data_IF_660966061374
#
_entry.id   IF_660966061374
#
_cell.length_a   1.000
_cell.length_b   1.000
_cell.length_c   1.000
_cell.angle_alpha   90.00
_cell.angle_beta   90.00
_cell.angle_gamma   90.00
#
_symmetry.space_group_name_H-M   'P 1'
#
loop_
_entity.id
_entity.type
_entity.pdbx_description
1 polymer ?
#
# COMPACT_ATOMS: atom_id res chain seq x y z
N UNK A 1 -30.74 -5.25 5.48
CA UNK A 1 -29.80 -4.45 4.83
C UNK A 1 -29.01 -4.21 6.60
N UNK A 2 -27.72 -5.03 6.12
CA UNK A 2 -27.12 -4.31 7.41
C UNK A 2 -26.05 -3.10 6.86
N UNK A 3 -26.32 -1.98 7.42
CA UNK A 3 -25.21 -0.88 7.68
C UNK A 3 -24.17 -1.75 8.30
N UNK A 4 -22.95 -1.59 7.50
CA UNK A 4 -21.36 -1.86 7.99
C UNK A 4 -21.21 -0.65 8.36
N UNK A 5 -21.32 -0.54 9.91
CA UNK A 5 -20.64 0.36 10.81
C UNK A 5 -19.32 0.76 9.85
N UNK A 6 -19.10 2.21 9.92
CA UNK A 6 -18.23 2.78 9.21
C UNK A 6 -17.32 2.24 10.58
N UNK A 7 -16.21 0.88 10.35
CA UNK A 7 -14.95 0.49 11.54
C UNK A 7 -14.16 1.34 11.19
N UNK A 8 -13.71 2.27 12.06
CA UNK A 8 -12.32 2.88 11.98
C UNK A 8 -11.18 1.53 11.47
N UNK A 9 -10.60 1.76 10.52
CA UNK A 9 -9.40 1.79 9.93
C UNK A 9 -8.11 2.20 10.43
N UNK A 10 -7.03 1.81 10.16
CA UNK A 10 -6.13 2.17 10.49
C UNK A 10 -5.56 2.41 8.86
N UNK A 11 -5.33 4.33 8.62
CA UNK A 11 -5.10 4.77 7.81
C UNK A 11 -3.13 4.75 6.87
N UNK A 12 -3.03 4.13 5.98
CA UNK A 12 -1.92 3.65 5.72
C UNK A 12 -1.59 4.67 4.39
N UNK A 13 -0.26 5.57 4.49
CA UNK A 13 0.08 6.18 3.63
C UNK A 13 0.96 5.78 2.68
N UNK A 14 1.41 5.97 1.71
CA UNK A 14 2.12 5.74 0.99
C UNK A 14 2.63 6.74 -0.11
N UNK A 15 4.05 7.28 -0.03
CA UNK A 15 4.32 8.31 -1.10
C UNK A 15 5.87 7.45 -1.73
N UNK A 16 5.38 8.01 -3.02
CA UNK A 16 6.84 7.77 -3.85
C UNK A 16 8.14 8.04 -3.33
N UNK A 17 9.05 7.65 -3.08
CA UNK A 17 10.74 8.02 -3.13
C UNK A 17 11.12 7.47 -4.64
N UNK A 18 11.54 6.22 -4.76
CA UNK A 18 11.84 6.02 -5.92
C UNK A 18 11.78 4.67 -6.71
N UNK A 19 11.74 4.53 -7.83
CA UNK A 19 11.54 2.87 -8.40
C UNK A 19 11.62 3.31 -9.89
N UNK A 20 11.65 2.15 -10.55
CA UNK A 20 11.70 1.91 -11.82
C UNK A 20 11.32 0.82 -12.51
N UNK A 21 11.13 0.41 -13.94
CA UNK A 21 10.10 -0.14 -14.18
C UNK A 21 9.87 -1.85 -13.83
N UNK A 22 8.41 -2.13 -13.22
CA UNK A 22 8.35 -3.18 -12.70
C UNK A 22 6.34 -2.93 -12.36
N UNK A 23 6.17 -4.09 -11.72
CA UNK A 23 4.69 -4.30 -11.09
C UNK A 23 5.28 -4.07 -9.53
N UNK A 24 4.89 -3.13 -8.67
CA UNK A 24 4.92 -2.81 -7.62
C UNK A 24 3.48 -3.32 -6.33
N UNK A 25 3.14 -3.92 -5.66
CA UNK A 25 1.91 -4.30 -5.08
C UNK A 25 2.67 -3.80 -3.27
N UNK A 26 1.38 -2.95 -3.07
CA UNK A 26 1.25 -2.50 -1.33
C UNK A 26 0.24 -3.43 -0.65
N UNK A 27 0.48 -4.11 0.27
CA UNK A 27 -0.82 -4.49 1.03
C UNK A 27 -0.31 -4.97 2.26
N UNK A 28 -1.74 -4.82 3.05
CA UNK A 28 -1.87 -5.05 4.47
C UNK A 28 -2.00 -6.41 5.16
N UNK A 29 -1.16 -6.77 5.82
CA UNK A 29 -1.55 -8.31 6.72
C UNK A 29 -1.53 -8.40 8.28
N UNK A 30 -2.17 -9.46 8.67
CA UNK A 30 -2.08 -9.54 10.05
C UNK A 30 -1.21 -10.22 10.61
N UNK A 31 -0.77 -10.64 11.95
CA UNK A 31 0.13 -11.28 12.28
C UNK A 31 0.40 -12.85 11.94
N UNK A 32 -0.65 -13.59 11.40
CA UNK A 32 -1.08 -14.67 10.65
C UNK A 32 -1.12 -14.60 9.41
N UNK A 33 -0.08 -13.45 8.35
CA UNK A 33 -0.38 -13.32 6.79
C UNK A 33 -1.74 -13.49 6.76
N UNK A 34 -3.17 -12.61 7.07
CA UNK A 34 -4.32 -13.15 6.74
C UNK A 34 -4.04 -11.37 5.80
N UNK A 35 -4.58 -11.51 4.61
CA UNK A 35 -5.02 -9.92 4.37
C UNK A 35 -5.89 -9.21 4.26
N UNK A 36 -5.73 -8.31 4.97
CA UNK A 36 -6.43 -6.79 5.92
C UNK A 36 -6.20 -5.89 5.24
N UNK A 37 -5.91 -5.78 3.95
CA UNK A 37 -5.88 -4.19 3.63
C UNK A 37 -7.28 -4.35 2.71
N UNK A 38 -8.06 -3.34 2.87
CA UNK A 38 -9.96 -2.88 2.65
C UNK A 38 -9.54 -2.18 1.14
N UNK A 39 -10.42 -3.56 0.59
CA UNK A 39 -11.02 -3.19 -0.95
C UNK A 39 -12.36 -3.03 -1.30
N UNK A 40 -12.86 -1.34 -1.59
CA UNK A 40 -14.11 -0.73 -1.83
C UNK A 40 -14.63 -2.13 -2.51
N UNK A 41 -15.81 -2.49 -2.33
CA UNK A 41 -16.86 -3.04 -3.29
C UNK A 41 -17.46 -2.70 -5.06
N UNK A 42 -17.07 -1.03 -5.09
CA UNK A 42 -16.97 -0.52 -6.03
C UNK A 42 -16.12 -0.38 -7.28
N UNK A 43 -14.78 -1.25 -6.66
CA UNK A 43 -13.60 -1.02 -7.50
C UNK A 43 -13.89 -1.85 -8.63
N UNK A 44 -13.52 -1.38 -10.11
CA UNK A 44 -13.53 -2.23 -11.30
C UNK A 44 -12.45 -2.95 -11.22
N UNK A 45 -12.67 -4.34 -12.13
CA UNK A 45 -12.04 -5.46 -12.24
C UNK A 45 -11.39 -6.17 -11.55
N UNK A 46 -10.28 -6.80 -11.82
CA UNK A 46 -9.66 -7.70 -10.64
C UNK A 46 -8.92 -6.79 -9.39
N UNK A 47 -9.34 -7.20 -8.37
CA UNK A 47 -8.72 -6.16 -6.94
C UNK A 47 -7.08 -6.48 -6.43
N UNK A 48 -6.69 -6.95 -7.50
CA UNK A 48 -4.89 -7.02 -7.77
C UNK A 48 -4.29 -5.56 -8.49
N UNK A 49 -5.40 -4.94 -9.25
CA UNK A 49 -5.19 -3.63 -9.22
C UNK A 49 -5.54 -2.39 -8.93
N UNK A 50 -6.07 -2.58 -7.33
CA UNK A 50 -6.48 -1.79 -6.37
C UNK A 50 -5.03 -1.73 -5.51
N UNK A 51 -4.46 -2.37 -5.02
CA UNK A 51 -3.38 -2.47 -4.74
C UNK A 51 -1.81 -2.67 -5.42
N UNK A 52 -2.05 -3.04 -6.38
CA UNK A 52 -0.74 -2.87 -7.32
C UNK A 52 -0.98 -1.78 -8.58
N UNK A 53 0.48 -1.15 -8.82
CA UNK A 53 1.08 -0.22 -9.45
C UNK A 53 2.46 -0.44 -10.44
N UNK A 54 2.75 0.71 -11.01
CA UNK A 54 3.81 0.62 -11.64
C UNK A 54 5.03 0.87 -10.72
N UNK A 55 5.95 0.36 -10.66
CA UNK A 55 6.89 0.92 -9.44
C UNK A 55 7.84 2.27 -10.07
N UNK A 56 7.67 2.65 -10.84
CA UNK A 56 7.96 4.11 -10.91
C UNK A 56 7.05 5.32 -10.80
N UNK A 57 5.88 4.88 -10.49
CA UNK A 57 4.90 5.90 -10.01
C UNK A 57 3.39 5.58 -9.73
N UNK A 58 2.42 5.86 -8.66
CA UNK A 58 1.74 5.56 -8.33
C UNK A 58 -0.07 5.70 -9.54
N UNK A 59 0.45 5.89 -10.90
CA UNK A 59 -0.25 6.56 -12.32
C UNK A 59 -1.42 5.00 -12.39
N UNK A 60 -1.60 4.00 -11.78
CA UNK A 60 -2.12 2.86 -12.24
C UNK A 60 -3.13 2.59 -11.37
N UNK A 61 -3.56 2.88 -9.96
CA UNK A 61 -4.46 2.48 -9.21
C UNK A 61 -5.58 2.72 -9.54
N UNK A 62 -6.22 1.15 -9.68
CA UNK A 62 -7.51 1.87 -9.93
C UNK A 62 -8.58 1.83 -8.95
N UNK A 63 -8.94 3.13 -8.62
CA UNK A 63 -9.58 3.10 -7.24
C UNK A 63 -9.01 3.16 -5.78
N UNK A 64 -7.98 3.52 -6.03
CA UNK A 64 -7.27 3.65 -4.60
C UNK A 64 -7.38 5.18 -4.16
N UNK A 65 -7.14 6.26 -3.05
CA UNK A 65 -7.62 7.26 -2.87
C UNK A 65 -5.97 8.41 -3.31
N UNK A 66 -5.71 8.72 -4.12
CA UNK A 66 -4.86 9.64 -4.77
C UNK A 66 -4.94 10.94 -4.74
N UNK A 67 -3.94 11.95 -3.68
CA UNK A 67 -4.20 13.11 -3.50
C UNK A 67 -2.61 13.67 -3.90
N UNK A 68 -2.29 14.72 -4.16
CA UNK A 68 -1.05 15.38 -3.88
C UNK A 68 0.72 14.45 -3.85
N UNK A 69 0.46 13.33 -4.44
CA UNK A 69 1.18 12.42 -4.28
C UNK A 69 1.50 11.57 -3.58
N UNK A 70 0.62 11.25 -2.62
CA UNK A 70 0.10 10.27 -1.32
C UNK A 70 -1.22 9.54 -1.79
N UNK A 71 -0.74 8.37 -1.81
CA UNK A 71 -1.57 7.21 -2.23
C UNK A 71 -2.18 6.72 -0.96
N UNK A 72 -3.60 6.37 -0.06
CA UNK A 72 -3.91 6.12 0.94
C UNK A 72 -4.83 4.92 0.86
N UNK A 73 -4.27 3.80 1.26
CA UNK A 73 -4.75 2.43 1.84
C UNK A 73 -5.41 2.36 3.11
N UNK A 74 -6.23 1.48 4.01
CA UNK A 74 -7.15 1.12 5.00
C UNK A 74 -7.04 -0.04 5.42
N UNK A 75 -6.70 -0.30 6.67
CA UNK A 75 -7.04 -1.84 6.76
C UNK A 75 -8.81 -2.11 7.06
N UNK A 76 -9.09 -3.27 7.19
CA UNK A 76 -10.31 -3.79 7.35
C UNK A 76 -10.95 -3.34 9.10
N UNK A 77 -9.92 -2.93 9.95
CA UNK A 77 -10.28 -2.55 10.69
C UNK A 77 -9.63 -1.78 11.63
N UNK A 78 -9.30 -1.04 12.84
CA UNK A 78 -8.62 -0.38 13.26
C UNK A 78 -8.21 -1.16 14.94
N UNK A 79 -8.26 -2.14 15.36
CA UNK A 79 -7.70 -3.40 16.07
C UNK A 79 -6.41 -4.09 16.12
N UNK A 80 -6.71 -4.57 14.51
CA UNK A 80 -5.91 -5.50 14.27
C UNK A 80 -4.52 -4.94 14.06
N UNK A 81 -3.52 -5.60 14.53
CA UNK A 81 -1.85 -5.07 14.61
C UNK A 81 -1.42 -5.49 13.12
N UNK A 82 -1.04 -4.55 12.45
CA UNK A 82 -0.82 -5.13 10.82
C UNK A 82 0.79 -4.65 10.58
N UNK A 83 0.88 -5.29 9.34
CA UNK A 83 2.27 -5.41 8.60
C UNK A 83 1.76 -4.93 7.31
N UNK A 84 2.98 -4.00 6.66
CA UNK A 84 2.71 -3.70 5.57
C UNK A 84 3.71 -4.26 4.58
N UNK A 85 3.60 -4.78 3.43
CA UNK A 85 4.00 -5.22 2.12
C UNK A 85 4.10 -4.96 1.31
N UNK A 86 5.46 -4.92 0.84
CA UNK A 86 5.87 -4.37 -0.85
C UNK A 86 6.33 -5.33 -1.21
N UNK A 87 5.75 -5.97 -1.98
CA UNK A 87 6.21 -6.54 -3.25
C UNK A 87 6.60 -6.08 -4.71
N UNK A 88 7.24 -6.77 -5.71
CA UNK A 88 7.93 -6.06 -6.81
C UNK A 88 8.15 -7.43 -7.76
N UNK A 89 7.86 -7.22 -8.90
CA UNK A 89 7.67 -8.45 -9.44
C UNK A 89 8.21 -7.96 -10.63
N UNK A 90 9.37 -8.28 -11.19
CA UNK A 90 10.02 -8.30 -13.12
C UNK A 90 9.42 -8.50 -14.21
N UNK A 91 9.56 -8.09 -15.36
CA UNK A 91 9.07 -9.07 -16.58
C UNK A 91 9.75 -10.17 -16.84
N UNK A 92 10.82 -10.40 -16.10
CA UNK A 92 11.74 -12.04 -16.18
C UNK A 92 10.95 -12.73 -15.25
N UNK A 93 9.97 -12.65 -14.49
CA UNK A 93 9.41 -13.40 -13.03
C UNK A 93 10.22 -13.48 -11.31
N UNK A 94 11.48 -12.65 -11.69
CA UNK A 94 11.93 -12.56 -10.23
C UNK A 94 11.05 -11.76 -9.58
N UNK A 95 10.51 -11.92 -8.34
CA UNK A 95 9.93 -11.89 -7.30
C UNK A 95 10.64 -11.28 -6.04
N UNK A 96 10.87 -9.84 -5.65
CA UNK A 96 10.87 -9.73 -3.86
C UNK A 96 9.70 -8.63 -2.90
N UNK A 97 9.97 -8.85 -1.82
CA UNK A 97 9.34 -8.62 -0.85
C UNK A 97 9.93 -7.98 0.17
N UNK A 98 9.08 -7.14 1.04
CA UNK A 98 9.41 -6.24 2.25
C UNK A 98 8.12 -6.63 3.10
N UNK A 99 8.29 -7.00 4.50
CA UNK A 99 7.26 -7.30 5.34
C UNK A 99 8.05 -6.11 6.80
N UNK A 100 7.18 -4.78 6.74
CA UNK A 100 7.49 -4.21 7.85
C UNK A 100 6.04 -4.19 8.77
N UNK A 101 6.19 -4.34 9.85
CA UNK A 101 5.44 -4.16 10.32
C UNK A 101 5.16 -4.51 11.95
N UNK A 102 4.29 -4.82 13.02
CA UNK A 102 3.78 -4.58 14.21
C UNK A 102 2.98 -3.80 14.56
N UNK A 103 2.45 -2.41 13.61
CA UNK A 103 1.75 -1.40 14.25
C UNK A 103 0.27 -1.61 14.39
N UNK A 104 -0.14 -0.48 15.19
CA UNK A 104 -1.25 -0.28 15.43
C UNK A 104 -1.84 1.01 16.09
N UNK A 105 -1.33 2.19 14.86
CA UNK A 105 -1.86 3.21 14.28
C UNK A 105 -1.61 3.91 12.94
N UNK A 106 -2.13 4.75 13.00
CA UNK A 106 -1.54 5.09 10.95
C UNK A 106 -0.71 5.03 10.98
N UNK A 107 -0.20 4.74 9.67
CA UNK A 107 1.70 5.14 9.82
C UNK A 107 1.73 5.33 7.67
N UNK A 108 2.75 6.28 7.66
CA UNK A 108 3.23 6.26 6.71
C UNK A 108 4.76 6.16 6.03
N UNK A 109 4.71 5.20 4.44
CA UNK A 109 5.64 4.68 4.60
C UNK A 109 6.06 5.43 2.97
N UNK A 110 7.54 5.68 2.80
CA UNK A 110 8.41 5.74 1.43
C UNK A 110 8.57 4.48 0.64
N UNK A 111 7.73 4.54 -0.60
CA UNK A 111 7.62 3.19 -1.37
C UNK A 111 8.91 3.37 -1.82
N UNK A 112 10.03 1.92 -1.97
CA UNK A 112 11.10 2.19 -3.02
C UNK A 112 11.18 0.61 -3.75
N UNK A 113 11.16 0.13 -5.14
CA UNK A 113 10.67 -0.42 -5.76
C UNK A 113 11.60 -0.58 -7.20
N UNK A 114 12.50 -1.43 -6.97
CA UNK A 114 12.44 -1.70 -8.60
C UNK A 114 12.86 -3.14 -9.50
N UNK A 115 12.03 -3.20 -10.61
CA UNK A 115 11.88 -4.67 -11.36
C UNK A 115 12.78 -4.60 -12.23
N UNK A 116 13.59 -3.59 -12.11
CA UNK A 116 15.02 -3.99 -13.42
C UNK A 116 16.00 -4.67 -13.07
N UNK A 117 16.93 -5.79 -13.41
CA UNK A 117 18.39 -5.82 -13.28
C UNK A 117 17.96 -6.92 -11.85
N UNK A 118 18.45 -6.23 -10.66
CA UNK A 118 18.38 -6.38 -9.64
C UNK A 118 17.43 -6.05 -9.10
N UNK A 119 16.18 -6.78 -8.98
CA UNK A 119 15.01 -6.83 -7.95
C UNK A 119 14.93 -6.46 -6.80
N UNK A 120 14.56 -5.68 -6.57
CA UNK A 120 14.44 -5.08 -4.50
C UNK A 120 13.06 -4.22 -4.61
N UNK A 121 12.38 -4.83 -3.10
CA UNK A 121 11.58 -4.19 -2.74
C UNK A 121 12.01 -3.51 -1.21
N UNK A 122 11.62 -1.83 -0.87
CA UNK A 122 11.97 -1.51 0.24
C UNK A 122 10.76 -0.24 0.74
N UNK A 123 10.39 -0.62 2.19
CA UNK A 123 9.36 0.29 2.94
C UNK A 123 9.84 1.25 3.84
N UNK A 124 10.26 2.59 3.81
CA UNK A 124 10.58 2.97 4.54
C UNK A 124 9.37 4.35 5.90
N UNK A 125 9.66 3.66 6.89
CA UNK A 125 8.85 4.33 7.71
C UNK A 125 8.82 5.62 7.63
N UNK A 126 7.85 6.71 7.30
CA UNK A 126 7.95 8.68 7.69
C UNK A 126 6.79 8.85 8.58
N UNK A 127 7.23 10.13 8.71
CA UNK A 127 6.27 10.55 9.41
C UNK A 127 4.56 10.64 8.83
N UNK A 128 3.68 9.89 9.78
CA UNK A 128 2.38 10.04 9.10
C UNK A 128 2.33 11.64 8.98
N UNK A 129 2.58 12.24 10.02
CA UNK A 129 1.82 13.76 10.60
C UNK A 129 2.11 14.98 8.81
N UNK A 130 3.55 14.16 8.84
CA UNK A 130 3.80 15.16 7.49
C UNK A 130 3.57 14.36 6.48
N UNK A 131 3.53 13.19 6.04
CA UNK A 131 2.45 12.83 4.89
C UNK A 131 1.23 13.08 4.74
N UNK A 132 0.45 13.16 5.76
CA UNK A 132 -0.92 13.63 5.93
C UNK A 132 -1.09 15.05 5.19
N UNK A 133 -0.04 16.23 6.29
CA UNK A 133 -0.02 17.42 5.47
C UNK A 133 -0.22 17.59 4.05
N UNK A 134 0.93 16.85 3.70
CA UNK A 134 1.22 16.66 1.80
C UNK A 134 -0.38 16.44 1.42
N UNK A 135 -0.38 15.05 1.66
CA UNK A 135 -2.20 14.61 1.16
C UNK A 135 -3.46 15.80 1.21
N UNK A 136 -3.05 16.49 2.33
CA UNK A 136 -4.31 17.52 2.17
C UNK A 136 -4.11 18.86 2.57
N UNK A 137 -2.81 19.07 1.69
CA UNK A 137 -2.61 20.35 0.93
C UNK A 137 -3.21 20.99 -0.19
#
# INVERSE_FOLDING_TARGET
>A
MAFILATKAYEILLRYERGQEGSCCVWEEDVYRNFITFIPSNVPGDHHYYYCFDCSDFNTTNGADFRNGILTYNTIDNTTTYWVNLGVSSDNGDYRDTHNGGHDKDTCFGTIGDGTGSVFAYLDELSYDDCKKIRDA
#
